data_IF_670032773146
#
_entry.id   IF_670032773146
#
_cell.length_a   1.000
_cell.length_b   1.000
_cell.length_c   1.000
_cell.angle_alpha   90.00
_cell.angle_beta   90.00
_cell.angle_gamma   90.00
#
_symmetry.space_group_name_H-M   'P 1'
#
loop_
_entity.id
_entity.type
_entity.pdbx_description
1 polymer ?
#
# COMPACT_ATOMS: atom_id res chain seq x y z
N UNK A 1 -16.99 -33.28 33.12
CA UNK A 1 -17.27 -32.39 32.07
C UNK A 1 -15.95 -31.97 31.01
N UNK A 2 -15.76 -32.35 30.22
CA UNK A 2 -14.80 -32.12 29.16
C UNK A 2 -15.73 -30.71 28.24
N UNK A 3 -14.67 -29.86 27.86
CA UNK A 3 -15.49 -28.37 27.22
C UNK A 3 -15.50 -29.16 25.96
N UNK A 4 -16.17 -29.12 24.98
CA UNK A 4 -16.37 -29.51 23.49
C UNK A 4 -15.78 -28.13 22.49
N UNK A 5 -14.05 -27.87 22.82
CA UNK A 5 -13.57 -27.03 21.70
C UNK A 5 -14.73 -27.23 20.17
N UNK A 6 -15.51 -26.35 20.47
CA UNK A 6 -16.12 -25.51 18.86
C UNK A 6 -14.93 -25.31 17.89
N UNK A 7 -14.15 -26.32 17.14
CA UNK A 7 -13.35 -25.72 16.29
C UNK A 7 -13.65 -26.06 14.96
N UNK A 8 -14.25 -24.93 14.63
CA UNK A 8 -14.57 -25.01 13.27
C UNK A 8 -14.16 -25.78 12.53
N UNK A 9 -14.73 -27.32 11.85
CA UNK A 9 -14.17 -27.67 10.09
C UNK A 9 -14.99 -26.78 9.42
N UNK A 10 -14.20 -25.65 9.38
CA UNK A 10 -13.67 -24.77 7.71
C UNK A 10 -12.07 -25.31 7.11
N UNK A 11 -12.47 -25.94 6.09
CA UNK A 11 -11.63 -25.86 5.07
C UNK A 11 -11.04 -24.51 4.19
N UNK A 12 -9.88 -24.17 4.60
CA UNK A 12 -9.64 -22.50 4.04
C UNK A 12 -9.36 -23.06 2.53
N UNK A 13 -10.18 -21.81 1.49
CA UNK A 13 -10.17 -21.74 0.23
C UNK A 13 -8.25 -22.21 -0.14
N UNK A 14 -8.47 -22.67 -1.16
CA UNK A 14 -6.37 -23.17 -1.87
C UNK A 14 -6.32 -21.91 -2.43
N UNK A 15 -5.20 -21.13 -2.27
CA UNK A 15 -4.15 -20.24 -2.76
C UNK A 15 -4.69 -19.94 -4.40
N UNK A 16 -4.38 -20.80 -4.84
CA UNK A 16 -4.76 -20.80 -6.33
C UNK A 16 -6.34 -20.51 -6.26
N UNK A 17 -6.84 -21.04 -6.14
CA UNK A 17 -8.58 -20.31 -6.50
C UNK A 17 -8.71 -18.79 -5.52
N UNK A 18 -8.19 -18.49 -4.64
CA UNK A 18 -7.89 -17.28 -4.08
C UNK A 18 -7.47 -16.26 -5.05
N UNK A 19 -6.84 -16.51 -5.24
CA UNK A 19 -5.58 -15.59 -6.92
C UNK A 19 -6.55 -15.85 -7.54
N UNK A 20 -7.30 -15.96 -7.95
CA UNK A 20 -8.31 -16.75 -9.13
C UNK A 20 -9.53 -15.85 -8.88
N UNK A 21 -10.42 -16.32 -7.46
CA UNK A 21 -11.04 -14.91 -7.41
C UNK A 21 -10.67 -13.35 -7.29
N UNK A 22 -9.48 -13.40 -7.00
CA UNK A 22 -8.58 -12.14 -6.73
C UNK A 22 -8.91 -11.08 -8.38
N UNK A 23 -8.16 -12.08 -9.38
CA UNK A 23 -8.17 -11.40 -10.70
C UNK A 23 -9.18 -11.18 -10.82
N UNK A 24 -10.37 -12.27 -10.68
CA UNK A 24 -11.60 -12.36 -11.30
C UNK A 24 -12.41 -10.71 -10.67
N UNK A 25 -12.02 -10.18 -9.65
CA UNK A 25 -12.54 -9.47 -9.33
C UNK A 25 -12.01 -7.74 -9.43
N UNK A 26 -10.62 -8.24 -10.03
CA UNK A 26 -10.16 -6.66 -10.15
C UNK A 26 -10.13 -6.38 -11.82
N UNK A 27 -10.36 -7.78 -12.72
CA UNK A 27 -11.45 -7.32 -14.09
C UNK A 27 -12.50 -6.74 -13.80
N UNK A 28 -13.08 -7.89 -12.97
CA UNK A 28 -14.73 -6.83 -12.82
C UNK A 28 -14.96 -5.31 -12.58
N UNK A 29 -13.96 -5.04 -11.51
CA UNK A 29 -13.71 -3.36 -10.96
C UNK A 29 -13.19 -2.92 -12.17
N UNK A 30 -12.12 -3.15 -12.52
CA UNK A 30 -11.11 -2.07 -13.38
C UNK A 30 -11.20 -2.05 -14.79
N UNK A 31 -11.84 -3.37 -15.52
CA UNK A 31 -11.92 -3.69 -16.34
C UNK A 31 -10.47 -4.29 -17.27
N UNK A 32 -10.86 -4.93 -18.63
CA UNK A 32 -9.56 -5.50 -19.08
C UNK A 32 -8.36 -5.06 -19.30
N UNK A 33 -8.14 -3.76 -19.45
CA UNK A 33 -7.14 -2.58 -19.44
C UNK A 33 -6.37 -2.33 -18.43
N UNK A 34 -6.84 -3.18 -17.46
CA UNK A 34 -6.45 -2.40 -15.73
C UNK A 34 -5.28 -2.42 -15.65
N UNK A 35 -4.06 -3.16 -16.11
CA UNK A 35 -2.77 -3.72 -16.41
C UNK A 35 -1.85 -2.60 -17.55
N UNK A 36 -2.32 -1.46 -18.22
CA UNK A 36 -2.07 -0.91 -18.90
C UNK A 36 -1.16 -0.15 -18.81
N UNK A 37 0.14 -0.13 -19.39
CA UNK A 37 1.88 0.57 -18.93
C UNK A 37 1.29 1.79 -18.82
N UNK A 38 0.78 2.78 -19.50
CA UNK A 38 0.75 4.61 -19.36
C UNK A 38 -0.19 4.44 -18.50
N UNK A 39 -1.61 3.89 -18.48
CA UNK A 39 -2.38 4.67 -17.69
C UNK A 39 -3.04 3.61 -16.86
N UNK A 40 -2.86 2.60 -16.18
CA UNK A 40 -3.20 1.14 -15.54
C UNK A 40 -2.81 1.54 -14.10
N UNK A 41 -3.22 0.24 -13.52
CA UNK A 41 -2.76 0.35 -12.29
C UNK A 41 -1.59 -0.13 -11.39
N UNK A 42 -0.63 0.03 -10.97
CA UNK A 42 0.60 -0.67 -10.39
C UNK A 42 0.76 -1.80 -9.34
N UNK A 43 0.76 -2.85 -9.45
CA UNK A 43 0.84 -3.93 -8.63
C UNK A 43 2.05 -3.55 -7.34
N UNK A 44 1.54 -3.47 -6.52
CA UNK A 44 2.09 -2.95 -5.24
C UNK A 44 2.51 -3.45 -4.09
N UNK A 45 1.62 -4.71 -3.81
CA UNK A 45 1.57 -5.79 -3.24
C UNK A 45 0.97 -7.02 -3.72
N UNK A 46 1.66 -8.16 -4.07
CA UNK A 46 0.63 -9.38 -5.01
C UNK A 46 1.01 -10.42 -3.48
N UNK A 47 0.09 -10.79 -3.43
CA UNK A 47 0.33 -12.55 -2.49
C UNK A 47 -1.39 -13.48 -2.92
N UNK A 48 -1.36 -14.44 -2.65
CA UNK A 48 -2.27 -15.76 -2.79
C UNK A 48 -3.59 -14.83 -2.34
N UNK A 49 -3.59 -14.43 -1.42
CA UNK A 49 -5.22 -13.83 -0.68
C UNK A 49 -5.11 -11.92 -0.36
N UNK A 50 -4.01 -11.28 -1.00
CA UNK A 50 -3.94 -9.83 -1.33
C UNK A 50 -3.33 -9.21 -2.31
N UNK A 51 -4.08 -8.44 -3.14
CA UNK A 51 -3.33 -7.71 -3.91
C UNK A 51 -3.63 -6.00 -3.72
N UNK A 52 -2.45 -5.01 -3.78
CA UNK A 52 -2.60 -3.80 -4.15
C UNK A 52 -1.92 -3.72 -4.83
N UNK A 53 -3.04 -2.52 -5.52
CA UNK A 53 -3.25 -1.88 -6.65
C UNK A 53 -2.90 -0.05 -6.02
N UNK A 54 -1.79 0.36 -6.82
CA UNK A 54 -1.75 1.91 -6.80
C UNK A 54 -2.39 2.65 -8.08
N UNK A 55 -2.75 3.78 -7.96
CA UNK A 55 -2.90 4.60 -8.88
C UNK A 55 -3.18 6.15 -8.49
N UNK A 56 -1.89 7.07 -9.04
CA UNK A 56 -2.13 8.25 -8.30
C UNK A 56 -1.60 8.43 -6.83
N UNK A 57 -3.00 8.55 -6.37
CA UNK A 57 -3.10 8.46 -4.95
C UNK A 57 -4.04 7.80 -4.23
N UNK A 58 -4.39 6.79 -5.07
CA UNK A 58 -5.73 5.80 -4.64
C UNK A 58 -5.12 4.50 -4.72
N UNK A 59 -4.91 3.94 -3.57
CA UNK A 59 -4.85 2.15 -3.65
C UNK A 59 -5.93 1.43 -3.31
N UNK A 60 -6.00 0.27 -4.19
CA UNK A 60 -6.84 -0.26 -3.72
C UNK A 60 -6.47 -2.01 -3.35
N UNK A 61 -6.89 -2.74 -2.66
CA UNK A 61 -6.70 -3.58 -1.96
C UNK A 61 -7.95 -4.32 -2.12
N UNK A 62 -7.44 -5.64 -2.62
CA UNK A 62 -8.26 -6.97 -2.93
C UNK A 62 -7.65 -8.03 -2.32
N UNK A 63 -8.60 -8.20 -1.22
CA UNK A 63 -8.54 -9.50 -0.42
C UNK A 63 -9.50 -10.71 -0.54
N UNK A 64 -8.89 -11.60 -0.47
CA UNK A 64 -9.71 -12.37 -0.03
C UNK A 64 -10.05 -13.44 0.96
N UNK A 65 -11.19 -13.15 1.44
CA UNK A 65 -11.28 -14.28 2.84
C UNK A 65 -10.65 -15.74 2.96
N UNK A 66 -10.76 -16.26 3.89
CA UNK A 66 -10.23 -18.28 4.00
C UNK A 66 -12.18 -18.85 3.36
N UNK A 67 -13.02 -18.37 3.22
CA UNK A 67 -14.30 -18.54 2.23
C UNK A 67 -14.27 -18.06 0.79
N UNK A 68 -13.14 -17.52 0.38
CA UNK A 68 -13.47 -16.99 -0.76
C UNK A 68 -14.00 -15.96 -1.28
N UNK A 69 -14.83 -15.34 -0.65
CA UNK A 69 -15.18 -14.24 -0.23
C UNK A 69 -14.28 -12.83 -0.47
N UNK A 70 -14.56 -12.01 -2.05
CA UNK A 70 -13.34 -10.70 -2.41
C UNK A 70 -13.76 -9.36 -1.73
N UNK A 71 -13.01 -9.05 -0.90
CA UNK A 71 -13.65 -7.51 -0.13
C UNK A 71 -12.64 -6.77 -0.81
N UNK A 72 -13.36 -5.46 -1.49
CA UNK A 72 -12.60 -4.17 -2.04
C UNK A 72 -12.29 -3.17 -0.97
N UNK A 73 -11.13 -2.69 -1.15
CA UNK A 73 -11.06 -1.60 0.25
C UNK A 73 -10.42 -0.60 -0.93
N UNK A 74 -11.24 0.43 -0.57
CA UNK A 74 -10.23 2.13 -1.44
C UNK A 74 -9.97 2.85 -0.21
N UNK A 75 -8.85 3.12 -0.34
CA UNK A 75 -7.90 3.81 0.39
C UNK A 75 -7.06 5.28 -0.31
N UNK A 76 -7.43 6.24 0.11
CA UNK A 76 -6.27 7.67 -0.45
C UNK A 76 -5.32 7.55 0.45
N UNK A 77 -4.12 7.59 -0.48
CA UNK A 77 -2.93 7.71 0.02
C UNK A 77 -2.96 9.06 0.93
N UNK A 78 -2.47 8.80 2.23
CA UNK A 78 -2.63 9.95 3.50
C UNK A 78 -1.35 11.02 3.08
N UNK A 79 -1.82 12.56 2.38
CA UNK A 79 -0.99 13.21 2.06
C UNK A 79 0.49 13.21 3.04
N UNK A 80 0.42 12.78 4.31
CA UNK A 80 1.99 12.74 4.94
C UNK A 80 2.66 11.91 4.55
N UNK A 81 2.14 11.11 4.11
CA UNK A 81 3.32 9.70 3.35
C UNK A 81 3.89 10.52 1.69
N UNK A 82 3.03 11.17 0.96
CA UNK A 82 3.81 11.97 0.01
C UNK A 82 4.37 12.91 0.41
N UNK A 83 4.03 13.95 2.09
CA UNK A 83 5.12 14.71 2.26
C UNK A 83 6.62 14.25 3.12
N UNK A 84 7.02 12.86 3.05
CA UNK A 84 7.89 12.61 3.91
C UNK A 84 9.11 12.89 3.06
N UNK A 85 9.56 13.44 1.93
CA UNK A 85 10.66 13.61 1.17
C UNK A 85 10.40 15.17 1.22
N UNK A 86 9.45 16.60 1.00
CA UNK A 86 9.72 17.22 1.23
C UNK A 86 9.79 17.84 2.75
N UNK A 87 9.50 16.98 3.75
CA UNK A 87 9.70 17.25 5.32
C UNK A 87 10.87 16.97 5.48
N UNK A 88 11.77 15.93 4.69
CA UNK A 88 12.91 15.56 4.88
C UNK A 88 14.12 16.63 4.50
N UNK A 89 13.72 17.34 2.80
CA UNK A 89 13.94 18.56 2.50
C UNK A 89 13.99 19.58 3.20
N UNK A 90 12.68 20.35 4.01
CA UNK A 90 12.90 21.24 4.55
C UNK A 90 13.86 21.63 6.13
N UNK A 91 13.88 19.99 6.86
CA UNK A 91 14.98 19.67 7.87
C UNK A 91 15.93 20.34 7.83
N UNK A 92 16.63 19.59 6.48
CA UNK A 92 17.90 19.05 6.00
C UNK A 92 18.23 20.67 5.61
N UNK A 93 17.40 21.63 4.74
CA UNK A 93 17.87 22.94 4.25
C UNK A 93 18.05 23.93 6.03
N UNK A 94 16.84 23.59 6.76
CA UNK A 94 17.00 24.31 7.81
C UNK A 94 18.30 24.08 8.89
N UNK A 95 18.80 23.02 8.73
CA UNK A 95 19.87 22.22 9.30
C UNK A 95 21.30 22.89 8.97
N UNK A 96 21.38 23.12 7.57
CA UNK A 96 22.40 23.66 6.67
C UNK A 96 22.38 25.10 7.08
N UNK A 97 21.27 25.72 6.79
CA UNK A 97 20.96 27.21 7.33
C UNK A 97 21.35 27.65 8.35
N UNK A 98 21.59 26.74 9.15
CA UNK A 98 21.79 27.30 10.91
C UNK A 98 23.38 27.27 11.01
N UNK A 99 24.04 26.18 10.90
CA UNK A 99 24.81 25.47 10.70
C UNK A 99 25.71 26.81 9.94
N UNK A 100 25.50 27.28 8.71
CA UNK A 100 25.93 29.01 7.73
C UNK A 100 26.12 29.76 8.47
N UNK A 101 24.58 30.25 9.52
CA UNK A 101 24.96 30.91 10.70
C UNK A 101 25.90 30.96 11.02
N UNK A 102 26.16 29.70 11.74
CA UNK A 102 26.93 29.99 13.07
C UNK A 102 28.52 29.78 12.53
N UNK A 103 28.38 29.16 11.31
CA UNK A 103 30.28 29.16 11.07
C UNK A 103 30.21 30.89 10.13
N UNK A 104 29.11 31.87 9.72
CA UNK A 104 29.49 32.97 9.78
C UNK A 104 29.95 33.53 10.62
N UNK A 105 29.09 33.75 12.12
CA UNK A 105 29.30 34.24 13.53
C UNK A 105 30.81 33.77 13.87
N UNK A 106 30.70 32.78 13.58
CA UNK A 106 32.27 32.38 14.06
C UNK A 106 33.52 32.78 13.30
N UNK A 107 33.26 33.61 11.86
CA UNK A 107 34.17 33.89 11.13
C UNK A 107 34.62 32.61 10.34
N UNK A 108 34.14 31.87 10.61
CA UNK A 108 35.07 30.70 9.58
C UNK A 108 35.24 31.01 7.71
N UNK A 109 34.43 31.91 7.71
CA UNK A 109 34.76 32.21 5.90
C UNK A 109 35.18 34.37 6.12
N UNK A 110 35.63 34.39 7.15
CA UNK A 110 36.08 35.81 7.12
C UNK A 110 38.22 35.30 6.98
#
# INVERSE_FOLDING_TARGET
MASTSATDDFEPIAPELARQAITAAIEAKLGPDWNDEDTGWAITYDSDYLVRLTRAKINLDFQCDLLGDVTIEEREISPIQASGRLIAWAVLLATLFVVFVIAQLAGVFN
#
